data_IF_818791696563
#
_entry.id   IF_818791696563
#
_cell.length_a   1.000
_cell.length_b   1.000
_cell.length_c   1.000
_cell.angle_alpha   90.00
_cell.angle_beta   90.00
_cell.angle_gamma   90.00
#
_symmetry.space_group_name_H-M   'P 1'
#
loop_
_entity.id
_entity.type
_entity.pdbx_description
1 polymer ?
#
# COMPACT_ATOMS: atom_id res chain seq x y z
N UNK A 1 -20.81 16.14 -9.03
CA UNK A 1 -19.36 15.15 -8.37
C UNK A 1 -18.72 16.16 -8.01
N UNK A 2 -18.81 15.71 -6.35
CA UNK A 2 -18.19 16.72 -5.21
C UNK A 2 -16.57 17.06 -5.52
N UNK A 3 -15.96 17.09 -6.47
CA UNK A 3 -14.37 17.44 -5.99
C UNK A 3 -14.57 18.11 -4.90
N UNK A 4 -14.28 17.40 -3.56
CA UNK A 4 -13.27 17.83 -2.31
C UNK A 4 -11.78 17.76 -3.32
N UNK A 5 -11.31 18.38 -3.50
CA UNK A 5 -9.43 18.41 -4.12
C UNK A 5 -9.31 18.93 -2.74
N UNK A 6 -8.54 18.06 -2.01
CA UNK A 6 -7.94 18.30 -0.64
C UNK A 6 -6.77 17.78 -0.82
N UNK A 7 -5.02 18.40 -0.42
CA UNK A 7 -4.17 17.76 -0.66
C UNK A 7 -3.42 17.40 0.54
N UNK A 8 -4.76 17.17 1.97
CA UNK A 8 -4.23 16.48 2.66
C UNK A 8 -3.78 14.90 2.88
N UNK A 9 -2.96 14.81 3.36
CA UNK A 9 -2.97 12.90 3.23
C UNK A 9 -3.66 12.37 4.44
N UNK A 10 -4.23 12.64 5.06
CA UNK A 10 -4.41 12.17 5.97
C UNK A 10 -6.49 11.85 5.17
N UNK A 11 -6.73 13.13 5.05
CA UNK A 11 -7.89 12.86 4.23
C UNK A 11 -7.93 11.96 2.81
N UNK A 12 -6.91 12.40 1.90
CA UNK A 12 -6.60 11.45 0.90
C UNK A 12 -6.71 10.38 1.60
N UNK A 13 -6.04 9.83 2.66
CA UNK A 13 -6.27 8.02 2.96
C UNK A 13 -7.20 7.73 3.20
N UNK A 14 -8.16 8.52 4.02
CA UNK A 14 -9.88 8.22 4.50
C UNK A 14 -10.87 8.26 3.21
N UNK A 15 -10.45 8.78 2.16
CA UNK A 15 -11.06 9.14 0.85
C UNK A 15 -10.56 7.37 0.41
N UNK A 16 -9.32 6.90 0.12
CA UNK A 16 -8.91 5.93 -0.09
C UNK A 16 -9.49 4.32 0.32
N UNK A 17 -10.06 4.66 1.54
CA UNK A 17 -10.03 3.34 2.61
C UNK A 17 -12.21 3.79 2.05
N UNK A 18 -12.35 4.46 2.35
CA UNK A 18 -13.88 4.08 1.67
C UNK A 18 -13.96 4.48 0.29
N UNK A 19 -13.07 4.33 -0.52
CA UNK A 19 -13.69 3.78 -2.60
C UNK A 19 -12.83 2.58 -2.20
N UNK A 20 -12.03 1.96 -1.30
CA UNK A 20 -12.03 0.30 -1.11
C UNK A 20 -12.83 -0.33 -0.23
N UNK A 21 -13.54 -0.12 0.97
CA UNK A 21 -14.95 -0.47 1.17
C UNK A 21 -16.10 -0.44 -0.09
N UNK A 22 -16.25 0.34 -0.96
CA UNK A 22 -17.02 0.60 -1.67
C UNK A 22 -16.88 -0.19 -2.73
N UNK A 23 -15.77 -1.00 -3.08
CA UNK A 23 -15.06 -1.80 -4.44
C UNK A 23 -14.36 -1.13 -5.48
N UNK A 24 -14.79 0.10 -5.18
CA UNK A 24 -14.02 1.36 -6.06
C UNK A 24 -12.59 1.24 -5.97
N UNK A 25 -11.63 0.18 -6.47
CA UNK A 25 -10.60 -0.71 -6.16
C UNK A 25 -9.80 0.37 -7.23
N UNK A 26 -9.75 1.17 -8.39
CA UNK A 26 -8.87 2.15 -9.24
C UNK A 26 -9.03 3.57 -8.15
N UNK A 27 -10.11 3.80 -7.88
CA UNK A 27 -9.92 5.22 -7.22
C UNK A 27 -9.61 5.12 -5.62
N UNK A 28 -9.75 4.05 -4.98
CA UNK A 28 -9.09 3.80 -4.01
C UNK A 28 -7.26 4.12 -3.91
N UNK A 29 -6.95 2.93 -4.74
CA UNK A 29 -5.51 3.00 -5.49
C UNK A 29 -4.92 4.61 -5.90
N UNK A 30 -5.53 5.29 -6.45
CA UNK A 30 -5.70 6.61 -6.69
C UNK A 30 -4.96 7.19 -5.57
N UNK A 31 -6.11 7.32 -4.79
CA UNK A 31 -6.19 8.75 -3.75
C UNK A 31 -4.68 7.97 -2.71
N UNK A 32 -4.86 6.53 -2.50
CA UNK A 32 -3.87 6.53 -1.26
C UNK A 32 -2.52 6.57 -2.10
N UNK A 33 -2.31 6.27 -2.95
CA UNK A 33 -0.58 6.39 -3.67
C UNK A 33 -0.43 7.78 -3.73
N UNK A 34 -1.59 9.03 -4.02
CA UNK A 34 -1.16 10.13 -3.46
C UNK A 34 -1.10 11.03 -2.31
N UNK A 35 -1.74 10.23 -1.64
CA UNK A 35 -1.85 10.48 0.07
C UNK A 35 -0.36 9.68 -0.04
N UNK A 36 0.12 8.58 0.12
CA UNK A 36 1.76 8.58 0.06
C UNK A 36 2.56 9.46 -0.31
N UNK A 37 2.05 9.84 -1.61
CA UNK A 37 3.48 10.44 -2.71
C UNK A 37 3.57 12.19 -1.47
N UNK A 38 2.83 12.41 -1.06
CA UNK A 38 2.50 13.99 -0.48
C UNK A 38 3.02 13.68 0.78
N UNK A 39 2.78 12.77 1.87
CA UNK A 39 3.75 11.78 2.75
C UNK A 39 4.07 10.32 3.24
N UNK A 40 5.33 10.24 2.59
CA UNK A 40 5.69 9.14 2.75
C UNK A 40 5.87 8.90 3.96
N UNK A 41 6.10 9.58 5.42
CA UNK A 41 6.21 9.06 6.20
C UNK A 41 4.62 9.00 7.16
N UNK A 42 3.91 8.76 6.16
CA UNK A 42 2.44 8.37 7.13
C UNK A 42 2.16 6.87 6.47
N UNK A 43 2.50 5.95 7.30
CA UNK A 43 2.17 4.42 6.87
C UNK A 43 0.84 3.98 7.31
N UNK A 44 0.04 4.52 7.60
CA UNK A 44 -1.53 4.43 7.99
C UNK A 44 -1.90 4.26 6.94
N UNK A 45 -2.81 2.78 7.02
CA UNK A 45 -3.46 2.25 5.78
C UNK A 45 -2.86 1.82 4.53
N UNK A 46 -1.11 2.15 4.49
CA UNK A 46 -0.22 1.57 3.35
C UNK A 46 -0.53 0.19 2.99
N UNK A 47 -1.26 -0.83 4.37
CA UNK A 47 -1.17 -2.00 4.06
C UNK A 47 -2.53 -2.37 2.88
N UNK A 48 -3.28 -1.52 3.20
CA UNK A 48 -4.85 -1.27 2.29
C UNK A 48 -4.27 -1.11 0.48
N UNK A 49 -3.15 -0.66 0.40
CA UNK A 49 -2.56 -0.02 -1.19
C UNK A 49 -1.68 -1.58 -1.25
N UNK A 50 -1.22 -1.81 -0.49
CA UNK A 50 -0.58 -2.65 -0.84
C UNK A 50 -1.66 -4.24 -1.23
N UNK A 51 -1.99 -4.10 -0.84
CA UNK A 51 -3.44 -5.57 -1.07
C UNK A 51 -4.16 -4.91 -2.35
N UNK A 52 -4.07 -3.77 -2.74
CA UNK A 52 -4.88 -3.22 -3.82
C UNK A 52 -3.67 -3.36 -5.30
N UNK A 53 -2.83 -3.44 -4.69
CA UNK A 53 -1.74 -4.13 -5.74
C UNK A 53 -1.58 -5.43 -5.95
N UNK A 54 -2.07 -6.48 -4.87
CA UNK A 54 -1.84 -7.54 -4.95
C UNK A 54 -2.87 -8.08 -5.44
N UNK A 55 -3.84 -8.00 -5.47
CA UNK A 55 -5.46 -8.45 -5.81
C UNK A 55 -5.53 -7.54 -7.02
N UNK A 56 -4.86 -6.85 -7.58
CA UNK A 56 -4.95 -6.41 -9.51
C UNK A 56 -4.39 -7.70 -10.10
N UNK A 57 -5.47 -7.93 -11.25
CA UNK A 57 -5.20 -8.85 -12.20
C UNK A 57 -4.57 -7.95 -13.80
N UNK A 58 -3.49 -8.41 -13.81
CA UNK A 58 -2.41 -9.08 -13.23
C UNK A 58 -1.97 -7.90 -11.83
N UNK A 59 -0.89 -8.79 -10.90
CA UNK A 59 -0.93 -8.11 -9.72
C UNK A 59 0.38 -7.23 -10.48
N UNK A 60 -0.13 -5.68 -9.65
CA UNK A 60 1.00 -5.05 -9.73
C UNK A 60 2.14 -5.42 -9.40
N UNK A 61 3.58 -5.99 -9.20
CA UNK A 61 4.14 -6.66 -8.61
C UNK A 61 5.54 -5.23 -8.43
N UNK A 62 5.77 -4.79 -8.88
CA UNK A 62 6.78 -3.92 -9.11
C UNK A 62 6.60 -2.91 -7.95
N UNK A 63 5.30 -2.17 -8.48
CA UNK A 63 4.85 -1.15 -7.16
C UNK A 63 4.68 -1.56 -5.79
N UNK A 64 3.93 -2.97 -5.79
CA UNK A 64 4.33 -3.55 -4.20
C UNK A 64 5.57 -3.53 -4.13
N UNK A 65 6.57 -4.15 -4.56
CA UNK A 65 7.76 -4.26 -4.22
C UNK A 65 8.41 -2.85 -3.85
N UNK A 66 8.46 -1.63 -4.64
CA UNK A 66 8.69 -0.69 -4.42
C UNK A 66 8.04 -0.06 -3.35
N UNK A 67 6.52 -0.31 -2.91
CA UNK A 67 6.04 0.09 -1.77
C UNK A 67 6.73 -0.60 -0.44
N UNK A 68 6.44 -2.14 -0.71
CA UNK A 68 7.57 -2.74 0.34
C UNK A 68 8.69 -2.00 0.82
N UNK A 69 9.35 -1.83 -0.40
CA UNK A 69 10.86 -1.89 -0.12
C UNK A 69 11.00 -0.26 0.50
N UNK A 70 10.10 0.87 0.23
CA UNK A 70 10.46 2.55 1.16
C UNK A 70 9.58 2.24 2.17
N UNK A 71 8.43 1.18 2.82
CA UNK A 71 8.03 1.21 4.01
C UNK A 71 9.08 0.59 5.34
N UNK A 72 9.88 -0.68 4.60
CA UNK A 72 11.09 -1.09 5.08
C UNK A 72 12.11 -0.12 5.59
N UNK A 73 12.34 0.89 4.39
CA UNK A 73 13.50 1.47 4.54
C UNK A 73 12.82 2.79 5.19
N UNK A 74 12.14 3.39 5.60
CA UNK A 74 11.83 4.24 6.29
C UNK A 74 11.16 3.71 7.95
N UNK A 75 10.53 2.50 8.08
CA UNK A 75 10.24 2.00 9.38
C UNK A 75 10.23 1.04 9.28
N UNK A 76 10.85 0.19 9.68
CA UNK A 76 10.63 -1.22 9.17
C UNK A 76 9.69 -2.09 10.81
N UNK A 77 9.98 -1.09 11.65
CA UNK A 77 8.79 -1.69 12.94
C UNK A 77 7.45 -1.50 12.58
N UNK A 78 6.87 -1.19 11.23
CA UNK A 78 5.77 -0.53 11.05
C UNK A 78 5.00 -1.70 10.41
N UNK A 79 3.81 -2.06 11.03
CA UNK A 79 3.16 -3.69 10.43
C UNK A 79 2.50 -3.18 9.41
N UNK A 80 2.17 -2.45 8.65
CA UNK A 80 2.29 -1.75 7.16
C UNK A 80 3.60 -2.87 6.45
N UNK A 81 5.41 -2.14 6.37
CA UNK A 81 5.86 -2.51 5.79
C UNK A 81 5.85 -3.83 5.61
N UNK A 82 5.89 -4.62 6.47
CA UNK A 82 5.59 -6.22 7.04
C UNK A 82 4.84 -6.91 6.31
N UNK A 83 3.55 -6.41 6.17
CA UNK A 83 2.26 -6.34 4.92
C UNK A 83 2.15 -6.81 3.82
N UNK A 84 3.27 -5.49 3.25
CA UNK A 84 3.48 -4.94 2.22
C UNK A 84 4.81 -6.20 1.45
N UNK A 85 5.53 -6.28 2.52
CA UNK A 85 6.69 -7.61 1.85
C UNK A 85 5.73 -8.85 1.66
N UNK A 86 4.87 -9.48 2.77
CA UNK A 86 4.07 -10.58 2.99
C UNK A 86 3.84 -10.89 1.62
N UNK A 87 3.01 -9.84 1.27
CA UNK A 87 1.95 -9.71 0.02
C UNK A 87 2.97 -10.13 -1.48
N UNK A 88 3.80 -8.87 -1.46
CA UNK A 88 4.79 -9.26 -2.21
C UNK A 88 5.63 -10.44 -2.70
N UNK A 89 5.98 -11.47 -1.56
CA UNK A 89 6.50 -12.49 -1.58
C UNK A 89 5.46 -13.55 -2.07
N UNK A 90 4.30 -13.47 -1.62
CA UNK A 90 3.29 -13.93 -1.77
C UNK A 90 2.94 -13.81 -3.94
N UNK A 91 3.09 -12.38 -4.01
CA UNK A 91 3.08 -12.18 -5.70
C UNK A 91 4.18 -12.89 -6.18
N UNK A 92 5.54 -13.28 -6.01
CA UNK A 92 6.19 -13.49 -6.64
C UNK A 92 6.94 -15.01 -5.98
N UNK A 93 5.91 -15.68 -5.53
CA UNK A 93 6.04 -16.82 -4.95
C UNK A 93 7.00 -17.62 -4.03
N UNK A 94 7.59 -16.16 -3.75
CA UNK A 94 8.85 -16.31 -2.16
C UNK A 94 8.27 -16.64 -1.58
N UNK A 95 7.62 -17.45 -0.79
CA UNK A 95 7.09 -17.88 0.31
C UNK A 95 8.48 -18.01 1.47
N UNK A 96 9.36 -18.30 0.93
CA UNK A 96 10.99 -18.98 1.81
C UNK A 96 11.25 -17.53 2.77
N UNK A 97 11.42 -16.30 1.91
CA UNK A 97 12.06 -15.68 2.77
C UNK A 97 11.71 -14.70 3.82
N UNK A 98 10.58 -15.28 4.39
CA UNK A 98 9.59 -14.86 5.29
C UNK A 98 10.65 -15.35 6.73
N UNK A 99 11.35 -16.60 6.90
CA UNK A 99 11.65 -17.18 7.62
C UNK A 99 13.32 -17.08 7.78
N UNK A 100 13.86 -15.95 6.73
CA UNK A 100 15.13 -16.02 6.25
C UNK A 100 15.43 -14.67 6.91
N UNK A 101 14.71 -13.57 7.02
CA UNK A 101 14.85 -11.88 7.88
C UNK A 101 14.90 -11.62 9.11
N UNK A 102 14.03 -12.75 9.56
CA UNK A 102 14.05 -12.98 11.13
C UNK A 102 14.99 -13.77 12.04
N UNK A 103 16.29 -14.33 11.92
CA UNK A 103 17.48 -15.19 12.11
C UNK A 103 18.38 -14.51 12.51
#
# INVERSE_FOLDING_TARGET
MLLLGTNNPKILTEIGLVYNTLGMRHEARSELAKAHSLDSEQHYAMDTLALLFAQNSPPMAKELESLATQLMNSNENTVEAWIAVGHCARCQGQINIFFMLAS
#
